data_IF_666290014176
#
_entry.id   IF_666290014176
#
_cell.length_a   1.000
_cell.length_b   1.000
_cell.length_c   1.000
_cell.angle_alpha   90.00
_cell.angle_beta   90.00
_cell.angle_gamma   90.00
#
_symmetry.space_group_name_H-M   'P 1'
#
loop_
_entity.id
_entity.type
_entity.pdbx_description
1 polymer ?
#
# COMPACT_ATOMS: atom_id res chain seq x y z
N UNK A 1 -4.12 -8.56 13.87
CA UNK A 1 -4.11 -7.84 15.69
C UNK A 1 -3.48 -5.83 14.79
N UNK A 2 -2.02 -6.65 14.14
CA UNK A 2 -0.96 -5.24 13.87
C UNK A 2 -1.99 -4.73 13.20
N UNK A 3 -2.50 -5.02 12.05
CA UNK A 3 -3.37 -3.97 11.35
C UNK A 3 -4.20 -3.16 11.82
N UNK A 4 -4.94 -3.83 12.99
CA UNK A 4 -5.86 -2.54 13.59
C UNK A 4 -5.40 -1.84 14.06
N UNK A 5 -3.91 -2.74 14.84
CA UNK A 5 -3.11 -0.69 15.60
C UNK A 5 -2.46 0.02 14.92
N UNK A 6 -1.96 -0.68 13.20
CA UNK A 6 -1.51 0.70 12.22
C UNK A 6 -2.82 1.66 12.22
N UNK A 7 -4.29 1.01 11.58
CA UNK A 7 -5.18 1.51 11.47
C UNK A 7 -5.42 3.07 12.54
N UNK A 8 -5.69 2.61 13.60
CA UNK A 8 -6.26 2.97 14.65
C UNK A 8 -5.00 4.22 14.89
N UNK A 9 -3.60 4.33 14.84
CA UNK A 9 -3.17 5.07 15.04
C UNK A 9 -2.95 5.95 13.73
N UNK A 10 -3.03 5.03 11.98
CA UNK A 10 -3.15 6.14 11.01
C UNK A 10 -4.21 7.53 11.28
N UNK A 11 -5.37 7.01 11.85
CA UNK A 11 -7.01 7.76 12.01
C UNK A 11 -6.56 8.51 12.88
N UNK A 12 -5.83 8.55 13.83
CA UNK A 12 -5.55 9.44 14.84
C UNK A 12 -4.33 10.45 14.40
N UNK A 13 -3.68 10.22 13.29
CA UNK A 13 -2.57 11.07 12.76
C UNK A 13 -3.63 12.11 11.74
N UNK A 14 -4.48 11.28 11.03
CA UNK A 14 -5.14 11.90 10.08
C UNK A 14 -5.61 13.20 10.47
N UNK A 15 -6.22 13.44 11.85
CA UNK A 15 -6.85 14.50 12.15
C UNK A 15 -6.11 15.84 12.66
N UNK A 16 -4.51 15.38 12.42
CA UNK A 16 -3.60 16.63 12.12
C UNK A 16 -2.50 16.92 11.55
N UNK A 17 -3.15 16.01 10.21
CA UNK A 17 -2.67 16.37 9.20
C UNK A 17 -3.54 17.07 7.96
N UNK A 18 -2.87 17.65 6.88
CA UNK A 18 -4.18 18.15 5.77
C UNK A 18 -3.94 17.05 4.81
N UNK A 19 -3.21 16.26 4.31
CA UNK A 19 -2.60 15.26 3.41
C UNK A 19 -3.39 13.74 3.98
N UNK A 20 -2.23 12.94 2.92
CA UNK A 20 -2.85 11.93 3.04
C UNK A 20 -2.29 10.49 4.12
N UNK A 21 -3.02 9.95 4.76
CA UNK A 21 -2.11 9.07 5.58
C UNK A 21 -1.63 7.86 4.90
N UNK A 22 -0.23 7.69 4.42
CA UNK A 22 0.80 6.54 3.90
C UNK A 22 0.78 5.28 4.65
N UNK A 23 0.00 4.21 4.59
CA UNK A 23 -0.01 2.69 5.36
C UNK A 23 1.11 2.03 4.51
N UNK A 24 2.20 1.35 5.21
CA UNK A 24 2.52 0.36 4.17
C UNK A 24 2.14 -1.31 4.26
N UNK A 25 1.94 -1.67 3.26
CA UNK A 25 1.54 -3.27 3.11
C UNK A 25 2.85 -4.26 3.99
N UNK A 26 2.50 -5.26 4.09
CA UNK A 26 3.53 -6.61 4.78
C UNK A 26 4.80 -6.37 3.89
N UNK A 27 5.79 -6.07 4.03
CA UNK A 27 7.00 -6.31 3.38
C UNK A 27 7.31 -7.82 2.99
N UNK A 28 6.94 -8.82 3.79
CA UNK A 28 7.25 -10.27 3.67
C UNK A 28 6.06 -10.74 2.61
N UNK A 29 5.14 -9.63 1.82
CA UNK A 29 4.10 -10.27 0.43
C UNK A 29 4.90 -9.76 -0.80
N UNK A 30 6.24 -8.77 -0.69
CA UNK A 30 7.04 -8.61 -1.59
C UNK A 30 6.38 -9.44 -2.71
N UNK A 31 6.97 -10.59 -2.89
CA UNK A 31 6.86 -11.15 -3.80
C UNK A 31 5.31 -11.76 -4.46
N UNK A 32 4.46 -11.92 -3.62
CA UNK A 32 2.70 -12.14 -3.97
C UNK A 32 1.98 -11.02 -4.13
N UNK A 33 1.80 -11.09 -5.48
CA UNK A 33 1.14 -9.90 -5.54
C UNK A 33 -0.90 -9.85 -5.29
N UNK A 34 -1.54 -10.94 -5.34
CA UNK A 34 -2.26 -11.53 -4.43
C UNK A 34 -2.03 -11.24 -3.34
N UNK A 35 -2.23 -11.68 -2.28
CA UNK A 35 -1.62 -11.53 -1.24
C UNK A 35 -1.74 -9.78 -1.04
N UNK A 36 -0.66 -8.96 -1.49
CA UNK A 36 -0.80 -7.81 -1.20
C UNK A 36 -1.96 -6.80 -1.70
N UNK A 37 -2.86 -7.18 -2.69
CA UNK A 37 -3.90 -6.88 -3.04
C UNK A 37 -4.57 -7.06 -1.88
N UNK A 38 -5.36 -8.27 -1.74
CA UNK A 38 -6.27 -8.59 -0.12
C UNK A 38 -5.86 -8.05 0.91
N UNK A 39 -4.45 -7.78 1.00
CA UNK A 39 -3.95 -6.87 2.69
C UNK A 39 -4.17 -5.20 2.11
N UNK A 40 -3.98 -5.27 0.57
CA UNK A 40 -4.22 -3.71 0.75
C UNK A 40 -6.18 -3.15 1.46
N UNK A 41 -6.65 -3.77 0.66
CA UNK A 41 -8.33 -4.14 0.98
C UNK A 41 -8.91 -4.13 2.03
N UNK A 42 -7.92 -5.12 2.77
CA UNK A 42 -8.36 -5.56 4.02
C UNK A 42 -8.31 -3.97 5.10
N UNK A 43 -7.32 -3.59 4.59
CA UNK A 43 -6.75 -2.34 5.32
C UNK A 43 -7.34 -1.27 5.12
N UNK A 44 -7.77 -1.03 3.85
CA UNK A 44 -8.99 0.05 3.39
C UNK A 44 -10.26 -0.34 3.84
N UNK A 45 -11.02 -1.74 4.25
CA UNK A 45 -11.92 -1.75 4.98
C UNK A 45 -11.85 -1.44 6.63
N UNK A 46 -10.73 -1.56 7.24
CA UNK A 46 -10.45 -1.48 8.61
C UNK A 46 -10.36 0.50 8.48
N UNK A 47 -9.80 0.91 7.54
CA UNK A 47 -10.00 2.55 7.41
C UNK A 47 -11.72 3.38 7.44
N UNK A 48 -12.39 2.24 6.59
CA UNK A 48 -13.78 2.93 6.36
C UNK A 48 -14.48 2.54 7.74
N UNK A 49 -14.08 1.65 8.59
CA UNK A 49 -14.66 1.24 9.59
C UNK A 49 -14.41 1.63 10.56
N UNK A 50 -13.05 2.66 10.68
CA UNK A 50 -12.89 3.70 11.42
C UNK A 50 -13.02 5.28 11.29
N UNK A 51 -13.70 5.22 9.99
CA UNK A 51 -14.71 6.69 9.14
C UNK A 51 -13.56 7.57 8.48
N UNK A 52 -12.34 6.89 8.22
CA UNK A 52 -11.57 7.99 7.12
C UNK A 52 -12.08 7.62 5.79
N UNK A 53 -12.42 8.72 4.90
CA UNK A 53 -12.31 8.40 3.63
C UNK A 53 -11.02 7.66 2.48
N UNK A 54 -11.78 7.46 1.66
CA UNK A 54 -10.21 6.68 0.79
C UNK A 54 -9.39 7.12 0.60
N UNK A 55 -9.63 8.72 -0.29
CA UNK A 55 -9.45 10.14 -0.41
C UNK A 55 -7.78 10.35 0.58
N UNK A 56 -8.37 10.30 2.08
CA UNK A 56 -7.13 10.38 2.73
C UNK A 56 -6.10 9.42 2.65
N UNK A 57 -6.34 8.42 2.32
CA UNK A 57 -5.66 7.08 2.50
C UNK A 57 -4.80 6.95 1.24
N UNK A 58 -3.30 5.95 1.73
CA UNK A 58 -2.44 5.83 0.65
C UNK A 58 -1.95 4.74 1.05
N UNK A 59 -1.49 3.74 0.12
CA UNK A 59 -0.92 2.00 0.33
C UNK A 59 0.61 2.02 -0.29
N UNK A 60 1.35 1.85 1.09
CA UNK A 60 3.01 1.70 0.32
C UNK A 60 3.26 0.21 -0.39
N UNK A 61 3.24 0.05 -1.08
CA UNK A 61 3.81 -1.38 -1.55
C UNK A 61 5.52 -1.97 -2.28
N UNK A 62 5.58 -2.73 -1.67
CA UNK A 62 6.84 -3.12 -2.06
C UNK A 62 7.20 -3.01 -3.74
N UNK A 63 8.61 -2.21 -3.67
CA UNK A 63 9.24 -1.89 -5.50
C UNK A 63 9.87 -3.15 -6.05
N UNK A 64 8.55 -3.88 -6.10
CA UNK A 64 8.91 -5.21 -6.97
C UNK A 64 8.08 -5.45 -8.17
N UNK A 65 8.65 -6.74 -9.01
CA UNK A 65 7.54 -6.76 -10.14
C UNK A 65 6.11 -7.17 -9.58
N UNK A 66 5.90 -8.25 -8.44
CA UNK A 66 4.79 -8.62 -7.92
C UNK A 66 3.74 -7.08 -7.30
N UNK A 67 4.83 -6.14 -6.78
CA UNK A 67 4.44 -5.15 -6.29
C UNK A 67 3.79 -3.73 -7.66
N UNK A 68 4.21 -4.23 -8.34
CA UNK A 68 4.20 -2.44 -9.78
C UNK A 68 2.56 -3.61 -9.94
N UNK A 69 2.79 -4.68 -10.48
CA UNK A 69 1.47 -5.57 -10.63
C UNK A 69 -0.06 -5.26 -9.82
N UNK A 70 1.05 -5.76 -8.98
CA UNK A 70 -0.63 -4.97 -7.19
C UNK A 70 -0.95 -3.86 -7.65
N UNK A 71 -0.17 -2.98 -7.54
CA UNK A 71 -0.73 -1.85 -7.59
C UNK A 71 -0.93 -1.25 -8.80
N UNK A 72 -0.38 -1.24 -10.26
CA UNK A 72 -1.50 -1.35 -11.50
C UNK A 72 -3.28 -2.01 -11.32
N UNK A 73 -3.00 -3.08 -10.79
CA UNK A 73 -4.83 -3.64 -10.13
C UNK A 73 -5.72 -2.71 -9.31
N UNK A 74 -5.00 -2.48 -8.40
CA UNK A 74 -5.34 -1.38 -7.11
C UNK A 74 -5.43 -0.26 -7.28
N UNK A 75 -4.97 0.79 -8.49
CA UNK A 75 -5.50 1.96 -8.84
C UNK A 75 -6.39 1.54 -10.11
N UNK A 76 -6.38 0.66 -11.07
CA UNK A 76 -7.80 0.44 -11.80
C UNK A 76 -8.73 0.26 -10.93
N UNK A 77 -9.12 -0.21 -9.35
CA UNK A 77 -9.64 0.21 -8.58
C UNK A 77 -10.38 1.18 -8.00
N UNK A 78 -9.57 2.49 -8.47
CA UNK A 78 -9.28 3.38 -7.69
C UNK A 78 -8.82 3.34 -6.10
N UNK A 79 -7.79 2.76 -6.01
CA UNK A 79 -7.29 2.60 -4.72
C UNK A 79 -5.93 3.45 -4.56
N UNK A 80 -5.39 4.54 -4.25
CA UNK A 80 -3.98 5.32 -4.39
C UNK A 80 -3.49 3.89 -3.97
N UNK A 81 -2.23 3.90 -4.40
CA UNK A 81 -0.80 3.44 -4.16
C UNK A 81 0.44 3.89 -4.79
N UNK A 82 1.34 3.61 -3.66
CA UNK A 82 2.84 4.46 -3.65
C UNK A 82 4.01 3.24 -3.71
N UNK A 83 4.61 2.93 -4.57
CA UNK A 83 6.12 2.15 -4.86
C UNK A 83 6.87 2.54 -3.81
N UNK A 84 7.65 1.88 -2.68
CA UNK A 84 8.14 2.03 -1.68
C UNK A 84 9.67 0.79 -2.05
N UNK A 85 10.87 1.75 -2.44
CA UNK A 85 11.93 1.15 -2.63
C UNK A 85 12.91 0.64 -1.32
N UNK A 86 12.50 -1.00 -0.41
CA UNK A 86 13.20 -1.45 0.83
C UNK A 86 14.98 -1.44 0.48
N UNK A 87 15.44 -1.36 -0.42
CA UNK A 87 16.57 -2.14 -0.83
C UNK A 87 16.97 -1.60 -2.26
N UNK A 88 17.71 -0.46 -2.38
CA UNK A 88 17.96 0.40 -4.00
C UNK A 88 18.70 -1.04 -4.82
N UNK A 89 19.33 -1.45 -4.23
CA UNK A 89 20.10 -2.67 -5.14
C UNK A 89 18.99 -3.88 -6.15
N UNK A 90 17.87 -3.72 -6.05
CA UNK A 90 16.79 -4.48 -6.55
C UNK A 90 16.26 -3.51 -7.71
N UNK A 91 16.71 -2.46 -7.74
CA UNK A 91 16.04 -1.53 -8.84
C UNK A 91 16.07 -1.79 -10.01
N UNK A 92 17.34 -2.15 -10.35
CA UNK A 92 17.72 -2.32 -11.93
C UNK A 92 16.84 -3.74 -12.37
N UNK A 93 16.55 -4.34 -11.32
CA UNK A 93 15.70 -5.72 -11.89
C UNK A 93 14.45 -5.28 -12.10
N UNK A 94 13.69 -4.40 -11.45
CA UNK A 94 12.74 -3.87 -11.38
C UNK A 94 11.89 -2.99 -12.75
N UNK A 95 12.99 -1.86 -13.39
CA UNK A 95 13.22 -1.39 -14.69
C UNK A 95 13.68 -2.48 -15.56
N UNK A 96 14.22 -3.38 -15.50
CA UNK A 96 14.68 -4.38 -16.59
C UNK A 96 13.18 -5.16 -16.92
N UNK A 97 11.99 -5.29 -15.65
CA UNK A 97 10.86 -6.03 -15.69
C UNK A 97 9.84 -5.32 -15.90
N UNK A 98 9.79 -4.35 -15.63
CA UNK A 98 8.57 -3.27 -16.21
C UNK A 98 9.01 -2.91 -18.05
N UNK A 99 9.95 -3.05 -18.58
CA UNK A 99 9.91 -2.76 -19.94
C UNK A 99 10.00 -3.82 -20.70
N UNK A 100 9.93 -4.63 -20.62
CA UNK A 100 9.29 -6.24 -21.27
C UNK A 100 7.35 -6.47 -21.28
#
# INVERSE_FOLDING_TARGET
>A
MVEKAMVNVGTLLADQVQGRIATEVDPRLANDKDGMVLKARALLSLYREAGLPRDRLLFRLPATWAGVQAARQLESANIPTQLQVHRVQQLPKLVCQSSA
#
